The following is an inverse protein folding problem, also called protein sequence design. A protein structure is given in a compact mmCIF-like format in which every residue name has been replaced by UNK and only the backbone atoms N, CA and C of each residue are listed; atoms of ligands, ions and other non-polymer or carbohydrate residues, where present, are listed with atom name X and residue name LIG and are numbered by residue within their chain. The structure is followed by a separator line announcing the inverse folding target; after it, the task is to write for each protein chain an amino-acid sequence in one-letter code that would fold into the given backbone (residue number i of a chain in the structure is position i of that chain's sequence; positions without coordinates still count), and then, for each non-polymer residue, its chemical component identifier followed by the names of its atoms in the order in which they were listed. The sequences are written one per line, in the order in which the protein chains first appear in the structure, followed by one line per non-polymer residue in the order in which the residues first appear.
data_IF_394221651992
#
_entry.id   IF_394221651992
#
_cell.length_a   1.000
_cell.length_b   1.000
_cell.length_c   1.000
_cell.angle_alpha   90.00
_cell.angle_beta   90.00
_cell.angle_gamma   90.00
#
_symmetry.space_group_name_H-M   'P 1'
#
loop_
_entity.id
_entity.type
_entity.pdbx_description
1 polymer ?
#
# COMPACT_ATOMS: atom_id res chain seq x y z
N UNK A 1 -6.76 9.86 10.19
CA UNK A 1 -5.78 9.68 10.74
C UNK A 1 -5.07 11.17 11.76
N UNK A 2 -4.74 11.08 12.84
CA UNK A 2 -3.89 12.40 13.11
C UNK A 2 -3.40 13.23 11.97
N UNK A 3 -2.64 12.98 11.04
CA UNK A 3 -2.10 13.50 9.63
C UNK A 3 -3.01 14.73 9.26
N UNK A 4 -4.27 13.81 9.03
CA UNK A 4 -5.02 14.94 8.20
C UNK A 4 -5.97 15.83 9.07
N UNK A 5 -5.88 15.52 10.44
CA UNK A 5 -6.33 17.16 11.20
C UNK A 5 -5.89 18.07 10.71
N UNK A 6 -4.29 18.06 10.90
CA UNK A 6 -4.05 19.31 10.49
C UNK A 6 -4.06 19.70 8.85
N UNK A 7 -4.13 18.82 8.22
CA UNK A 7 -4.35 18.83 6.77
C UNK A 7 -5.85 19.89 6.55
N UNK A 8 -7.41 19.36 7.15
CA UNK A 8 -8.12 20.12 6.99
C UNK A 8 -8.38 21.05 7.80
N UNK A 9 -7.78 21.20 9.32
CA UNK A 9 -7.61 22.21 10.22
C UNK A 9 -6.23 23.45 9.33
N UNK A 10 -6.23 22.95 8.73
CA UNK A 10 -5.06 23.99 8.47
C UNK A 10 -5.83 25.79 8.09
N UNK A 11 -5.29 26.95 9.05
CA UNK A 11 -6.15 28.27 8.91
C UNK A 11 -5.75 28.33 7.24
N UNK A 12 -6.88 28.80 6.27
CA UNK A 12 -6.89 29.33 5.18
C UNK A 12 -6.19 30.50 4.81
N UNK A 13 -5.58 30.10 4.41
CA UNK A 13 -3.98 31.13 4.79
C UNK A 13 -3.63 30.90 3.19
N UNK A 14 -2.28 32.24 2.95
CA UNK A 14 -2.53 31.48 1.23
C UNK A 14 -1.29 31.00 0.81
N UNK A 15 -0.90 29.72 2.48
CA UNK A 15 -0.07 28.57 2.35
C UNK A 15 -0.48 27.85 2.43
N UNK A 16 -0.83 26.51 1.95
CA UNK A 16 -0.97 25.44 2.29
C UNK A 16 -0.20 24.73 2.64
N UNK A 17 -0.55 23.86 4.06
CA UNK A 17 0.61 23.44 5.21
C UNK A 17 0.09 21.83 4.71
N UNK A 18 0.78 21.04 3.90
CA UNK A 18 0.32 19.83 4.14
C UNK A 18 0.30 18.88 5.10
N UNK A 19 1.49 19.02 5.52
CA UNK A 19 2.38 17.71 6.69
C UNK A 19 2.39 19.36 7.80
N UNK A 20 2.52 18.55 9.34
CA UNK A 20 3.33 19.60 9.85
C UNK A 20 4.75 19.66 9.70
N UNK A 21 5.35 20.43 9.58
CA UNK A 21 7.06 21.00 9.84
C UNK A 21 7.41 20.64 8.51
N UNK A 22 6.33 20.63 7.76
CA UNK A 22 7.06 20.24 6.40
C UNK A 22 7.71 21.43 5.51
N UNK A 23 9.24 20.95 4.59
CA UNK A 23 9.93 22.32 3.99
C UNK A 23 9.63 21.66 2.78
N UNK A 24 9.93 22.83 1.62
CA UNK A 24 9.95 22.95 0.45
C UNK A 24 11.62 23.36 0.07
N UNK A 25 11.97 22.30 -0.92
CA UNK A 25 13.51 22.39 -1.62
C UNK A 25 13.26 22.56 -3.03
N UNK A 26 13.76 23.61 -2.94
CA UNK A 26 13.84 24.23 -4.32
C UNK A 26 14.58 23.52 -5.35
N UNK A 27 13.93 23.24 -6.71
CA UNK A 27 14.70 22.61 -7.97
C UNK A 27 14.85 23.41 -8.73
N UNK A 28 15.93 23.57 -8.62
CA UNK A 28 17.16 24.80 -9.84
C UNK A 28 17.39 24.54 -10.72
N UNK A 29 17.98 22.88 -11.06
CA UNK A 29 18.35 22.24 -12.13
C UNK A 29 17.08 20.71 -12.43
N UNK A 30 16.32 20.72 -13.24
CA UNK A 30 16.03 19.43 -13.29
C UNK A 30 15.74 18.08 -13.50
N UNK A 31 17.20 18.15 -13.58
CA UNK A 31 18.49 16.48 -13.77
C UNK A 31 18.89 16.20 -12.29
N UNK A 32 18.75 17.29 -11.68
CA UNK A 32 20.07 17.31 -10.17
C UNK A 32 18.82 17.48 -9.02
N UNK A 33 18.68 16.50 -8.22
CA UNK A 33 18.19 16.80 -6.72
C UNK A 33 18.87 17.31 -5.54
N UNK A 34 18.40 18.23 -5.16
CA UNK A 34 18.67 19.56 -4.04
C UNK A 34 19.50 18.51 -3.20
N UNK A 35 20.40 18.84 -2.60
CA UNK A 35 20.94 18.13 -1.49
C UNK A 35 20.77 18.82 -0.16
N UNK A 36 20.35 20.25 -0.35
CA UNK A 36 20.92 21.36 1.12
C UNK A 36 19.65 22.31 0.37
N UNK A 37 18.56 22.39 1.49
CA UNK A 37 17.46 23.97 1.31
C UNK A 37 18.47 25.12 1.51
N UNK A 38 18.23 26.52 0.99
CA UNK A 38 18.91 27.71 1.35
C UNK A 38 19.48 27.74 2.48
N UNK A 39 18.49 27.55 3.74
CA UNK A 39 19.05 27.85 5.22
C UNK A 39 19.81 26.76 5.50
N UNK A 40 20.43 25.87 4.46
CA UNK A 40 21.47 24.86 4.79
C UNK A 40 21.04 23.14 5.53
N UNK A 41 19.48 23.40 5.38
CA UNK A 41 18.74 22.33 6.06
C UNK A 41 19.06 21.17 4.94
N UNK A 42 19.29 20.01 5.44
CA UNK A 42 19.97 18.74 4.47
C UNK A 42 18.71 17.89 3.83
N UNK A 43 18.87 17.65 2.75
CA UNK A 43 17.81 16.63 2.05
C UNK A 43 18.08 15.40 1.48
N UNK A 44 17.94 14.44 2.47
CA UNK A 44 18.82 13.09 2.57
C UNK A 44 20.36 13.09 3.15
N UNK A 45 20.57 12.04 3.64
CA UNK A 45 22.22 12.24 3.66
C UNK A 45 23.04 11.55 2.91
N UNK A 46 24.36 11.32 2.87
CA UNK A 46 24.82 10.73 1.81
C UNK A 46 24.29 8.88 1.49
N UNK A 47 24.30 8.51 2.85
CA UNK A 47 23.85 6.87 3.00
C UNK A 47 22.37 6.97 2.39
N UNK A 48 21.85 7.61 2.62
CA UNK A 48 20.27 7.90 2.16
C UNK A 48 19.94 7.75 0.92
N UNK A 49 20.44 9.09 0.13
CA UNK A 49 20.99 8.95 -1.02
C UNK A 49 21.41 8.12 -2.07
N UNK A 50 22.47 7.24 -1.62
CA UNK A 50 23.02 5.88 -2.52
C UNK A 50 22.12 5.19 -2.12
N UNK A 51 21.01 4.56 -0.94
CA UNK A 51 20.14 4.18 -0.97
C UNK A 51 18.96 4.16 -1.99
N UNK A 52 18.25 5.30 -1.58
CA UNK A 52 17.37 5.58 -2.78
C UNK A 52 17.74 5.95 -4.43
N UNK A 53 18.61 5.87 -4.90
CA UNK A 53 18.89 6.38 -5.70
C UNK A 53 20.05 5.48 -6.62
N UNK A 54 20.96 4.32 -5.73
CA UNK A 54 22.05 3.63 -6.61
C UNK A 54 22.17 3.46 -7.71
N UNK A 55 21.57 3.62 -8.82
CA UNK A 55 21.77 3.93 -10.57
C UNK A 55 22.05 5.66 -10.82
N UNK A 56 21.43 6.14 -9.67
CA UNK A 56 21.37 7.56 -10.56
C UNK A 56 20.38 8.12 -11.18
N UNK A 57 19.21 7.68 -11.46
CA UNK A 57 17.65 7.48 -12.58
C UNK A 57 16.98 8.21 -11.40
N UNK A 58 16.89 8.69 -10.16
CA UNK A 58 16.06 8.94 -9.80
C UNK A 58 15.96 10.79 -10.28
N UNK A 59 14.87 11.32 -10.46
CA UNK A 59 15.00 12.52 -10.63
C UNK A 59 14.19 13.53 -9.86
N UNK A 60 14.16 14.72 -9.81
CA UNK A 60 13.09 15.96 -8.65
C UNK A 60 11.51 15.63 -9.42
N UNK A 61 11.98 15.47 -10.16
CA UNK A 61 10.03 15.22 -10.81
C UNK A 61 9.82 13.86 -9.95
N UNK A 62 10.27 12.51 -9.82
CA UNK A 62 9.86 11.61 -9.46
C UNK A 62 9.89 12.04 -7.75
N UNK A 63 10.11 13.07 -7.13
CA UNK A 63 10.54 13.60 -5.62
C UNK A 63 8.83 14.09 -5.72
N UNK A 64 8.36 14.89 -6.39
CA UNK A 64 7.06 15.75 -6.14
C UNK A 64 6.54 15.00 -4.87
N UNK A 65 5.94 15.48 -4.64
CA UNK A 65 4.55 15.08 -3.85
C UNK A 65 3.40 14.93 -4.58
N UNK A 66 2.65 14.11 -4.79
CA UNK A 66 1.34 13.50 -5.84
C UNK A 66 -0.05 15.05 -4.97
N UNK A 67 0.14 14.84 -3.77
CA UNK A 67 -0.99 15.65 -2.94
C UNK A 67 -1.16 17.10 -3.11
N UNK A 68 0.01 17.21 -3.18
CA UNK A 68 0.51 19.03 -3.32
C UNK A 68 0.29 19.70 -5.01
N UNK A 69 -0.06 20.96 -5.24
CA UNK A 69 -0.20 22.08 -6.63
C UNK A 69 1.35 22.51 -6.52
N UNK A 70 2.90 22.05 -5.70
CA UNK A 70 3.31 23.13 -5.60
C UNK A 70 4.82 22.34 -6.69
N UNK A 71 4.51 21.57 -7.81
CA UNK A 71 5.94 21.70 -8.75
C UNK A 71 6.30 22.38 -8.50
N UNK A 72 6.12 23.22 -8.83
CA UNK A 72 7.07 24.70 -9.15
C UNK A 72 7.89 25.30 -7.77
N UNK A 73 7.39 25.03 -6.61
CA UNK A 73 8.02 24.96 -4.65
C UNK A 73 8.92 23.85 -4.93
N UNK A 74 9.03 23.14 -5.50
CA UNK A 74 10.15 22.04 -5.76
C UNK A 74 9.90 20.36 -4.76
N UNK A 75 10.46 20.17 -3.93
CA UNK A 75 10.46 19.11 -3.11
C UNK A 75 10.21 18.81 -2.37
N UNK A 76 8.58 19.04 -1.51
CA UNK A 76 8.43 18.88 -0.62
C UNK A 76 9.56 17.39 0.47
N UNK A 77 9.33 17.93 2.01
CA UNK A 77 9.69 17.27 2.72
C UNK A 77 9.75 17.51 4.52
N UNK A 78 9.78 16.25 5.21
CA UNK A 78 9.39 15.93 6.00
C UNK A 78 10.59 15.72 7.29
N UNK A 79 10.72 16.47 8.02
CA UNK A 79 12.04 16.22 9.14
C UNK A 79 11.80 14.77 9.81
N UNK A 80 12.50 14.45 10.18
CA UNK A 80 12.88 12.97 11.00
C UNK A 80 14.22 13.74 11.42
N UNK A 81 14.40 12.50 12.92
CA UNK A 81 15.47 12.12 13.66
C UNK A 81 16.07 11.37 13.62
N UNK A 82 17.34 11.12 13.15
CA UNK A 82 18.19 9.86 13.29
C UNK A 82 18.47 9.57 14.80
N UNK A 83 17.85 8.12 15.10
CA UNK A 83 17.39 7.95 16.54
C UNK A 83 18.63 7.52 17.10
N UNK A 84 19.98 7.26 16.79
CA UNK A 84 21.50 7.70 17.23
C UNK A 84 21.68 8.44 17.25
N UNK A 85 21.90 9.41 15.93
CA UNK A 85 23.01 10.77 15.93
C UNK A 85 21.99 11.99 16.87
N UNK A 86 20.98 11.68 16.83
CA UNK A 86 20.00 12.75 17.05
C UNK A 86 20.26 13.83 15.87
N UNK A 87 20.57 13.65 14.62
CA UNK A 87 20.64 14.30 13.43
C UNK A 87 19.14 14.49 12.77
N UNK A 88 18.55 15.96 12.44
CA UNK A 88 17.42 15.88 11.78
C UNK A 88 17.62 16.09 10.46
N UNK A 89 17.34 14.81 9.51
CA UNK A 89 17.12 14.39 8.09
C UNK A 89 16.11 14.62 7.25
N UNK A 90 16.00 15.57 6.53
CA UNK A 90 14.09 15.78 5.47
C UNK A 90 14.28 14.61 4.66
N UNK A 91 12.96 13.90 4.83
CA UNK A 91 12.48 12.97 3.90
C UNK A 91 11.62 13.48 2.89
N UNK A 92 11.78 13.24 1.07
CA UNK A 92 10.78 14.05 0.05
C UNK A 92 9.91 12.96 0.89
N UNK A 93 8.31 13.54 1.14
CA UNK A 93 6.98 13.23 0.89
C UNK A 93 6.48 11.77 -0.14
N UNK A 94 7.69 11.73 -1.55
CA UNK A 94 7.03 11.32 -2.62
C UNK A 94 7.60 9.98 -1.61
N UNK A 95 8.87 9.93 -1.45
CA UNK A 95 9.70 8.45 -0.95
C UNK A 95 8.91 7.95 0.49
N UNK A 96 8.31 8.55 1.35
CA UNK A 96 7.50 8.11 2.21
C UNK A 96 6.14 7.38 1.80
N UNK A 97 5.56 8.15 0.47
CA UNK A 97 4.57 7.19 0.07
C UNK A 97 4.21 6.41 -0.81
N UNK A 98 5.44 6.14 -1.09
CA UNK A 98 5.98 5.47 -2.22
C UNK A 98 6.49 3.75 -1.80
N UNK A 99 7.52 3.89 -0.61
CA UNK A 99 8.38 2.92 -0.22
C UNK A 99 7.84 2.40 0.87
N UNK A 100 7.38 3.10 1.92
CA UNK A 100 6.54 2.98 3.37
C UNK A 100 5.45 2.93 3.62
N UNK A 101 4.59 3.19 3.00
CA UNK A 101 3.02 3.61 2.82
C UNK A 101 2.70 4.08 4.73
N UNK A 102 2.06 3.19 5.06
CA UNK A 102 1.89 2.97 6.75
C UNK A 102 2.84 2.53 7.63
N UNK A 103 3.32 1.87 7.22
CA UNK A 103 4.84 1.13 7.86
C UNK A 103 5.00 1.57 8.84
N UNK A 104 5.54 0.93 9.94
CA UNK A 104 6.15 1.88 11.17
C UNK A 104 5.52 3.11 11.81
N UNK A 105 3.55 3.60 11.50
CA UNK A 105 3.47 4.42 12.00
C UNK A 105 2.43 3.69 13.28
N UNK A 106 2.68 4.79 14.50
CA UNK A 106 2.02 4.23 15.53
C UNK A 106 1.52 5.42 16.72
N UNK A 107 0.39 4.96 17.62
CA UNK A 107 0.00 5.81 17.76
C UNK A 107 0.07 5.29 19.99
N UNK A 108 0.01 6.14 20.71
CA UNK A 108 0.05 5.79 22.00
C UNK A 108 -0.10 6.86 23.23
N UNK A 109 -0.26 6.31 24.63
CA UNK A 109 0.03 7.00 25.42
C UNK A 109 1.03 7.90 25.85
N UNK A 110 1.70 7.41 26.18
CA UNK A 110 3.28 8.01 25.95
C UNK A 110 4.09 7.61 24.78
N UNK A 111 5.43 8.72 24.11
CA UNK A 111 6.48 9.00 22.78
C UNK A 111 7.22 7.44 23.07
N UNK A 112 7.50 6.86 24.28
CA UNK A 112 7.90 5.50 24.50
C UNK A 112 7.26 4.39 23.58
N UNK A 113 5.85 4.27 24.22
CA UNK A 113 4.72 3.15 24.05
C UNK A 113 4.68 3.21 22.59
N UNK A 114 4.73 4.42 21.74
CA UNK A 114 4.40 4.76 20.42
C UNK A 114 5.62 4.04 19.47
N UNK A 115 6.88 4.69 20.03
CA UNK A 115 8.06 4.05 19.17
C UNK A 115 8.54 2.22 19.39
N UNK A 116 7.75 1.91 20.51
CA UNK A 116 8.51 0.48 20.89
C UNK A 116 7.12 -0.25 20.03
N UNK A 117 5.88 0.40 19.87
CA UNK A 117 4.68 -0.39 18.72
C UNK A 117 5.06 0.00 17.44
N UNK A 118 5.66 0.88 16.72
CA UNK A 118 6.69 0.65 15.76
C UNK A 118 7.42 0.13 14.72
N UNK A 119 7.72 0.04 15.91
CA UNK A 119 9.29 -0.81 15.74
C UNK A 119 8.95 -2.22 16.03
N UNK A 120 8.37 -2.79 16.59
CA UNK A 120 7.70 -3.97 17.17
C UNK A 120 6.64 -4.45 15.35
N UNK A 121 5.96 -3.45 15.19
CA UNK A 121 5.50 -4.04 13.57
C UNK A 121 6.52 -3.73 12.71
N UNK A 122 7.58 -2.85 12.64
CA UNK A 122 8.21 -2.79 11.30
C UNK A 122 9.11 -4.08 11.53
N UNK A 123 9.56 -4.88 12.73
CA UNK A 123 10.30 -6.40 12.57
C UNK A 123 8.97 -7.68 12.36
N UNK A 124 7.60 -6.90 12.66
CA UNK A 124 6.99 -8.23 12.06
C UNK A 124 6.61 -8.36 11.17
N UNK A 125 6.97 -6.87 10.08
CA UNK A 125 6.47 -6.93 8.55
C UNK A 125 7.82 -8.02 7.95
N UNK A 126 8.58 -7.40 7.82
CA UNK A 126 10.28 -7.53 7.77
C UNK A 126 10.58 -9.35 7.52
N UNK A 127 10.31 -9.56 9.31
CA UNK A 127 10.29 -11.01 9.12
C UNK A 127 9.15 -11.59 8.55
N UNK A 128 7.97 -11.51 8.57
CA UNK A 128 6.66 -11.99 7.79
C UNK A 128 6.90 -11.94 6.23
N UNK A 129 7.75 -11.05 5.53
CA UNK A 129 7.58 -11.25 3.95
C UNK A 129 8.78 -11.89 4.20
N UNK A 130 9.99 -11.53 4.67
CA UNK A 130 11.54 -12.88 4.38
C UNK A 130 10.78 -14.25 4.43
N UNK A 131 10.01 -14.72 5.90
CA UNK A 131 9.59 -15.95 6.12
C UNK A 131 8.78 -16.28 4.85
N UNK A 132 8.10 -15.51 4.40
CA UNK A 132 7.44 -16.16 3.22
C UNK A 132 7.99 -16.22 2.42
N UNK A 133 8.88 -15.31 1.74
CA UNK A 133 9.57 -15.01 0.52
C UNK A 133 10.55 -16.08 0.28
N UNK A 134 11.58 -16.62 1.36
CA UNK A 134 12.17 -17.80 1.33
C UNK A 134 11.40 -18.80 1.78
N UNK A 135 10.35 -19.09 1.64
CA UNK A 135 9.30 -20.18 2.51
C UNK A 135 10.34 -21.25 3.44
N UNK A 136 10.26 -20.31 4.86
CA UNK A 136 11.34 -20.99 5.80
C UNK A 136 9.78 -21.81 6.43
N UNK A 137 10.90 -23.22 6.56
CA UNK A 137 10.08 -24.26 7.76
C UNK A 137 10.54 -23.43 9.32
N UNK A 138 9.43 -22.86 9.98
CA UNK A 138 9.32 -22.46 10.91
C UNK A 138 9.48 -24.14 12.44
N UNK A 139 10.20 -23.60 13.09
CA UNK A 139 9.67 -24.73 14.05
C UNK A 139 8.44 -24.32 15.37
N UNK A 140 7.60 -25.92 15.74
CA UNK A 140 6.97 -25.70 16.37
C UNK A 140 7.26 -24.87 17.71
N UNK A 141 6.38 -24.22 18.41
CA UNK A 141 6.24 -23.56 19.92
C UNK A 141 5.96 -24.51 20.55
N UNK A 142 6.71 -25.16 21.33
CA UNK A 142 6.12 -26.65 22.21
C UNK A 142 5.60 -25.82 23.37
N UNK A 143 4.66 -27.27 23.57
CA UNK A 143 3.17 -27.43 24.51
C UNK A 143 3.69 -26.55 25.54
N UNK A 144 4.56 -27.17 25.90
CA UNK A 144 5.03 -27.04 27.31
C UNK A 144 5.65 -25.04 27.65
N UNK A 145 5.32 -24.36 26.48
CA UNK A 145 5.57 -23.17 26.77
C UNK A 145 4.41 -22.08 26.55
N UNK A 146 3.40 -23.24 25.39
CA UNK A 146 1.82 -22.46 25.84
C UNK A 146 1.09 -22.74 27.04
N UNK A 147 1.45 -23.67 27.51
CA UNK A 147 1.16 -24.03 29.41
C UNK A 147 1.01 -22.71 30.31
N UNK A 148 2.07 -22.08 29.55
CA UNK A 148 2.64 -20.77 30.37
C UNK A 148 1.41 -19.78 30.27
N UNK A 149 0.90 -20.12 29.41
CA UNK A 149 -0.57 -18.65 28.76
C UNK A 149 -1.50 -19.55 29.02
N UNK A 150 -2.49 -20.06 29.70
CA UNK A 150 -3.50 -20.86 29.98
C UNK A 150 -4.95 -19.93 28.98
N UNK A 151 -4.67 -18.54 29.01
CA UNK A 151 -5.47 -18.19 28.40
C UNK A 151 -5.93 -18.07 26.93
N UNK A 152 -4.71 -17.98 26.05
CA UNK A 152 -4.45 -17.55 25.27
C UNK A 152 -4.38 -19.24 24.65
N UNK A 153 -3.89 -20.06 25.05
CA UNK A 153 -3.85 -21.68 24.53
C UNK A 153 -5.39 -22.26 25.14
N UNK A 154 -6.50 -21.95 25.59
CA UNK A 154 -7.81 -22.46 25.77
C UNK A 154 -8.60 -21.54 24.45
N UNK A 155 -7.73 -20.20 23.90
CA UNK A 155 -8.86 -20.08 22.66
C UNK A 155 -8.13 -20.39 21.27
N UNK A 156 -6.88 -20.94 21.36
CA UNK A 156 -6.59 -22.06 20.38
C UNK A 156 -6.96 -23.66 20.11
N UNK A 157 -7.40 -23.95 21.30
CA UNK A 157 -7.87 -25.20 21.52
C UNK A 157 -9.39 -25.09 21.15
N UNK A 158 -10.18 -24.06 21.89
CA UNK A 158 -11.67 -24.14 21.11
C UNK A 158 -11.34 -23.63 19.63
N UNK A 159 -10.38 -22.96 19.39
CA UNK A 159 -10.54 -23.03 17.34
C UNK A 159 -10.54 -24.65 16.82
N UNK A 160 -9.47 -25.31 17.57
CA UNK A 160 -9.25 -26.71 16.87
C UNK A 160 -10.65 -27.49 17.29
N UNK A 161 -11.33 -27.53 18.56
CA UNK A 161 -12.59 -27.93 18.62
C UNK A 161 -13.52 -27.57 17.78
N UNK A 162 -13.19 -26.73 17.17
CA UNK A 162 -14.09 -26.67 16.13
C UNK A 162 -13.67 -27.01 14.55
N UNK A 163 -12.90 -27.31 14.11
CA UNK A 163 -12.09 -28.27 13.43
C UNK A 163 -11.16 -27.64 12.53
N UNK A 164 -10.97 -26.24 13.08
CA UNK A 164 -9.67 -25.81 12.39
C UNK A 164 -8.49 -26.04 12.76
N UNK A 165 -7.37 -26.57 12.15
CA UNK A 165 -5.97 -26.55 12.47
C UNK A 165 -5.50 -25.47 12.81
N UNK A 166 -4.66 -25.20 13.49
CA UNK A 166 -4.09 -23.88 14.08
C UNK A 166 -2.50 -24.88 14.28
N UNK A 167 -1.68 -23.94 14.13
CA UNK A 167 -0.43 -24.22 13.96
C UNK A 167 0.66 -23.21 14.57
N UNK A 168 1.44 -23.25 15.82
CA UNK A 168 1.56 -22.07 16.61
C UNK A 168 3.35 -22.22 16.12
N UNK A 169 3.89 -20.79 15.75
CA UNK A 169 5.56 -21.05 15.22
C UNK A 169 6.06 -20.17 15.74
N UNK A 170 7.53 -20.44 15.95
CA UNK A 170 8.37 -19.37 16.10
C UNK A 170 8.95 -18.83 14.91
N UNK A 171 8.98 -17.92 15.16
CA UNK A 171 8.68 -16.96 13.86
C UNK A 171 10.32 -15.88 14.24
N UNK A 172 10.68 -16.40 15.31
CA UNK A 172 12.45 -15.27 15.60
C UNK A 172 13.55 -15.04 14.94
N UNK A 173 13.21 -16.19 13.84
CA UNK A 173 14.40 -16.67 12.38
C UNK A 173 15.66 -17.06 13.62
N UNK A 174 15.42 -17.77 14.67
CA UNK A 174 16.36 -18.04 15.43
C UNK A 174 16.88 -17.35 16.85
N UNK A 175 15.92 -16.45 17.01
CA UNK A 175 16.06 -15.48 18.16
C UNK A 175 16.56 -13.99 17.83
N UNK A 176 16.49 -13.77 16.79
CA UNK A 176 17.06 -12.48 16.13
C UNK A 176 15.74 -11.61 16.00
N UNK A 177 14.83 -11.78 15.97
CA UNK A 177 13.77 -10.73 16.22
C UNK A 177 12.09 -11.62 16.93
N UNK A 178 11.80 -10.70 17.63
CA UNK A 178 10.17 -11.33 18.93
C UNK A 178 9.77 -11.05 18.17
N UNK A 179 9.24 -12.11 16.95
CA UNK A 179 7.85 -12.75 16.24
C UNK A 179 7.77 -14.30 16.28
N UNK A 180 6.11 -14.23 16.74
CA UNK A 180 5.16 -14.76 16.22
C UNK A 180 4.69 -15.68 15.36
N UNK A 181 4.47 -16.52 14.91
CA UNK A 181 3.53 -16.90 13.78
C UNK A 181 2.67 -17.63 13.90
N UNK A 182 1.22 -17.75 13.98
CA UNK A 182 -0.35 -18.64 13.96
C UNK A 182 -0.50 -19.18 12.43
N UNK A 183 -0.57 -20.27 11.77
CA UNK A 183 -1.08 -20.81 10.81
C UNK A 183 -2.45 -21.39 11.10
N UNK A 184 -3.64 -20.83 10.34
CA UNK A 184 -4.87 -21.34 10.00
C UNK A 184 -4.90 -21.95 8.74
N UNK A 185 -5.59 -23.10 9.04
CA UNK A 185 -5.89 -24.25 7.78
C UNK A 185 -7.48 -24.13 7.71
N UNK A 186 -7.91 -23.71 6.55
CA UNK A 186 -9.14 -24.19 6.29
C UNK A 186 -9.70 -25.44 6.12
N UNK A 187 -10.56 -26.09 6.93
CA UNK A 187 -10.69 -27.29 6.81
C UNK A 187 -11.62 -28.28 5.36
N UNK A 188 -12.27 -26.81 4.92
CA UNK A 188 -13.26 -27.17 3.72
C UNK A 188 -12.07 -27.77 2.57
N UNK A 189 -11.11 -26.46 2.29
CA UNK A 189 -10.58 -26.83 1.18
C UNK A 189 -9.15 -26.58 0.87
N UNK A 190 -8.37 -26.91 2.47
CA UNK A 190 -7.13 -26.50 2.86
C UNK A 190 -6.47 -24.96 2.18
N UNK A 191 -7.10 -24.35 2.51
CA UNK A 191 -6.71 -22.75 2.12
C UNK A 191 -6.06 -22.53 3.85
N UNK A 192 -4.61 -21.67 3.35
CA UNK A 192 -4.33 -21.29 4.35
C UNK A 192 -4.06 -19.76 4.63
N UNK A 193 -3.75 -19.44 6.74
CA UNK A 193 -3.76 -18.36 6.21
C UNK A 193 -2.33 -18.04 7.14
N UNK A 194 -1.54 -17.19 7.52
CA UNK A 194 -0.35 -16.89 8.17
C UNK A 194 -0.53 -15.24 9.11
N UNK A 195 -0.79 -15.66 10.29
CA UNK A 195 -0.71 -14.17 10.97
C UNK A 195 0.70 -13.94 11.57
N UNK A 196 0.92 -12.87 11.53
CA UNK A 196 2.33 -12.98 12.62
C UNK A 196 2.39 -12.00 13.76
N UNK A 197 2.88 -11.97 14.38
CA UNK A 197 2.75 -10.42 15.76
C UNK A 197 4.38 -10.47 16.26
N UNK A 198 4.39 -9.32 16.14
CA UNK A 198 5.50 -8.77 17.40
C UNK A 198 5.53 -8.52 18.62
N UNK A 199 6.41 -8.76 20.04
CA UNK A 199 6.17 -7.94 21.16
C UNK A 199 7.92 -8.62 21.74
N UNK A 200 8.30 -7.80 22.70
CA UNK A 200 9.32 -8.32 23.32
C UNK A 200 8.84 -9.16 24.53
N UNK A 201 7.35 -9.33 24.83
CA UNK A 201 6.92 -9.81 25.88
C UNK A 201 6.53 -11.04 24.69
N UNK A 202 6.70 -12.41 24.93
CA UNK A 202 6.24 -13.41 24.20
C UNK A 202 4.68 -13.63 24.15
N UNK A 203 4.23 -13.52 25.23
CA UNK A 203 2.73 -13.43 25.81
C UNK A 203 1.80 -12.29 24.90
N UNK A 204 2.80 -10.81 24.84
CA UNK A 204 1.80 -10.36 23.82
C UNK A 204 2.11 -10.48 22.48
N UNK A 205 3.13 -11.38 22.01
CA UNK A 205 3.16 -11.42 20.24
C UNK A 205 2.45 -12.15 20.36
N UNK A 206 1.92 -13.67 21.26
CA UNK A 206 1.08 -14.41 20.70
C UNK A 206 0.00 -14.08 20.89
N UNK A 207 -0.81 -13.22 21.84
CA UNK A 207 -1.90 -12.72 21.89
C UNK A 207 -2.26 -12.01 20.79
N UNK A 208 -1.91 -11.04 20.67
CA UNK A 208 -1.88 -10.09 19.05
C UNK A 208 -2.30 -10.63 17.95
N UNK A 209 -1.11 -12.21 17.80
CA UNK A 209 -0.79 -13.06 16.57
C UNK A 209 -2.36 -14.18 16.57
N UNK A 210 -3.13 -14.09 17.34
CA UNK A 210 -4.51 -15.08 17.40
C UNK A 210 -5.47 -14.20 17.88
N UNK A 211 -5.16 -12.84 18.16
CA UNK A 211 -6.50 -12.39 18.07
C UNK A 211 -6.35 -11.40 16.52
N UNK A 212 -5.69 -11.59 15.30
CA UNK A 212 -5.03 -10.64 14.15
C UNK A 212 -5.36 -11.93 13.32
N UNK A 213 -5.49 -13.19 13.37
CA UNK A 213 -6.02 -14.33 13.01
C UNK A 213 -6.71 -14.68 11.81
N UNK A 214 -7.80 -13.36 11.63
CA UNK A 214 -8.93 -13.71 10.48
C UNK A 214 -8.93 -12.56 10.38
N UNK A 215 -8.25 -11.03 10.49
CA UNK A 215 -8.24 -9.72 10.35
C UNK A 215 -9.64 -9.18 9.72
N UNK A 216 -10.50 -9.47 11.61
CA UNK A 216 -12.34 -9.49 11.03
C UNK A 216 -12.92 -9.78 10.83
N UNK A 217 -12.50 -11.30 9.84
CA UNK A 217 -13.36 -12.48 8.98
C UNK A 217 -13.60 -13.54 9.85
N UNK A 218 -14.94 -13.25 9.19
CA UNK A 218 -16.03 -14.46 10.01
C UNK A 218 -15.11 -16.15 9.71
N UNK A 219 -15.34 -17.19 10.54
CA UNK A 219 -14.92 -18.64 10.05
C UNK A 219 -15.81 -19.15 8.75
N UNK A 220 -16.87 -18.61 8.28
CA UNK A 220 -17.62 -18.47 7.06
C UNK A 220 -16.82 -17.69 5.94
N UNK A 221 -16.14 -17.20 6.13
CA UNK A 221 -15.70 -16.19 4.85
C UNK A 221 -13.82 -16.47 4.63
N UNK A 222 -13.65 -18.16 5.01
CA UNK A 222 -12.43 -18.12 4.48
C UNK A 222 -11.91 -18.89 3.15
N UNK A 223 -12.93 -19.17 2.45
CA UNK A 223 -12.23 -19.29 0.97
C UNK A 223 -11.67 -18.82 0.20
N UNK A 224 -11.18 -17.89 0.44
CA UNK A 224 -10.62 -16.78 -0.05
C UNK A 224 -8.87 -16.80 0.09
N UNK A 225 -8.52 -17.88 1.18
CA UNK A 225 -7.14 -18.09 1.04
C UNK A 225 -6.73 -19.20 0.28
N UNK A 226 -6.17 -19.27 -0.63
CA UNK A 226 -5.26 -20.10 -1.36
C UNK A 226 -4.59 -21.02 -0.69
N UNK A 227 -4.82 -22.48 -1.22
CA UNK A 227 -3.93 -23.57 -1.32
C UNK A 227 -2.05 -23.11 -1.21
N UNK A 228 -1.38 -23.51 -0.28
CA UNK A 228 0.01 -23.51 -0.53
C UNK A 228 0.97 -24.18 -1.37
N UNK A 229 1.77 -23.66 -2.37
CA UNK A 229 2.12 -23.69 -3.52
C UNK A 229 3.74 -24.07 -3.17
N UNK A 230 3.95 -25.19 -4.19
CA UNK A 230 5.22 -25.57 -4.50
C UNK A 230 6.36 -24.96 -5.37
N UNK A 231 5.64 -23.83 -6.35
CA UNK A 231 6.66 -22.69 -6.80
C UNK A 231 7.04 -21.74 -6.27
N UNK A 232 8.32 -21.65 -5.58
CA UNK A 232 8.75 -20.91 -4.74
C UNK A 232 9.05 -19.56 -5.70
N UNK A 233 9.06 -19.40 -7.10
CA UNK A 233 9.38 -17.81 -7.60
C UNK A 233 7.56 -17.53 -7.18
N UNK A 234 6.70 -17.94 -7.46
CA UNK A 234 5.13 -17.91 -7.49
C UNK A 234 5.35 -17.30 -5.88
N UNK A 235 5.47 -17.68 -5.11
CA UNK A 235 5.54 -17.48 -3.54
C UNK A 235 6.64 -15.95 -3.15
N UNK A 236 7.73 -15.95 -3.66
CA UNK A 236 8.45 -14.96 -3.27
C UNK A 236 8.32 -13.44 -4.39
N UNK A 237 7.68 -13.90 -5.40
CA UNK A 237 6.96 -12.73 -6.16
C UNK A 237 6.35 -11.41 -5.05
N UNK A 238 6.85 -10.05 -5.76
CA UNK A 238 6.49 -9.22 -5.46
C UNK A 238 5.06 -8.66 -5.18
N UNK A 239 4.25 -9.04 -5.84
CA UNK A 239 2.56 -9.15 -6.27
C UNK A 239 2.07 -10.15 -5.10
N UNK A 240 3.01 -10.99 -4.37
CA UNK A 240 2.11 -12.21 -3.25
C UNK A 240 2.60 -11.76 -2.27
N UNK A 241 3.54 -10.91 -2.07
CA UNK A 241 4.31 -10.23 -0.65
C UNK A 241 3.37 -9.25 -0.79
N UNK A 242 3.32 -8.54 -1.48
CA UNK A 242 2.15 -7.28 -1.51
C UNK A 242 1.16 -7.60 -1.01
N UNK A 243 0.23 -8.83 -1.35
CA UNK A 243 -1.60 -9.72 -1.21
C UNK A 243 -1.28 -9.64 0.43
N UNK A 244 0.29 -10.05 1.09
CA UNK A 244 0.14 -10.56 2.60
C UNK A 244 0.39 -9.51 2.79
N UNK A 245 0.47 -8.05 2.78
CA UNK A 245 0.74 -7.00 3.40
C UNK A 245 -0.30 -6.23 3.50
N UNK A 246 -1.24 -6.12 2.16
CA UNK A 246 -2.69 -5.33 2.03
C UNK A 246 -3.76 -6.31 2.93
N UNK A 247 -3.95 -7.22 2.67
CA UNK A 247 -4.92 -8.20 3.27
C UNK A 247 -4.60 -9.96 4.27
N UNK A 248 -3.65 -10.38 3.68
CA UNK A 248 -3.32 -11.67 4.19
C UNK A 248 -3.52 -12.56 3.31
N UNK A 249 -4.02 -12.28 2.34
CA UNK A 249 -4.42 -13.65 1.29
C UNK A 249 -3.25 -14.11 0.36
N UNK A 250 -2.09 -13.53 0.47
CA UNK A 250 -1.09 -13.87 -0.88
C UNK A 250 -0.54 -15.52 -0.47
N UNK A 251 -0.89 -16.32 -1.56
CA UNK A 251 0.03 -17.76 -1.12
C UNK A 251 1.08 -18.02 -0.32
N UNK A 252 1.05 -19.04 0.67
CA UNK A 252 2.36 -19.46 1.51
C UNK A 252 3.00 -20.89 0.27
N UNK A 253 4.28 -20.92 0.83
CA UNK A 253 4.87 -21.76 0.38
C UNK A 253 4.51 -23.30 1.31
N UNK A 254 5.03 -24.56 0.63
CA UNK A 254 4.54 -26.23 0.73
C UNK A 254 5.72 -26.05 2.17
N UNK A 255 6.65 -25.47 2.12
CA UNK A 255 7.86 -25.88 2.76
C UNK A 255 7.34 -25.41 4.10
N UNK A 256 6.93 -24.39 4.75
CA UNK A 256 6.26 -23.80 5.79
C UNK A 256 6.02 -24.75 7.12
N UNK A 257 5.31 -26.08 6.23
CA UNK A 257 3.96 -26.89 6.72
C UNK A 257 5.46 -28.27 6.65
N UNK A 258 6.60 -28.06 6.60
CA UNK A 258 7.43 -29.11 6.70
C UNK A 258 8.02 -29.60 7.79
N UNK A 259 8.29 -30.62 7.97
CA UNK A 259 8.28 -31.05 9.79
C UNK A 259 10.11 -31.11 10.12
N UNK A 260 11.08 -30.57 9.36
CA UNK A 260 11.92 -30.37 9.14
C UNK A 260 12.23 -28.87 9.63
N UNK A 261 12.49 -27.82 10.81
CA UNK A 261 12.30 -26.94 10.75
C UNK A 261 14.12 -26.37 10.20
N UNK A 262 13.63 -24.96 9.76
CA UNK A 262 14.98 -24.52 9.35
C UNK A 262 15.89 -24.39 10.38
N UNK A 263 15.63 -24.00 11.61
CA UNK A 263 16.59 -23.21 13.05
C UNK A 263 15.37 -24.21 14.27
N UNK A 264 15.93 -24.11 15.50
CA UNK A 264 15.89 -24.73 16.72
C UNK A 264 14.49 -24.01 17.12
N UNK A 265 13.32 -24.31 17.71
CA UNK A 265 13.00 -23.09 18.81
C UNK A 265 13.68 -22.62 19.66
N UNK A 266 13.85 -21.25 20.12
CA UNK A 266 14.46 -20.18 20.81
C UNK A 266 12.90 -19.94 21.79
N UNK A 267 12.48 -19.56 23.08
CA UNK A 267 12.31 -19.21 23.98
C UNK A 267 12.69 -17.95 24.21
N UNK A 268 12.15 -17.20 24.03
CA UNK A 268 12.37 -15.52 24.31
C UNK A 268 11.40 -14.84 24.77
N UNK A 269 11.56 -13.76 25.78
CA UNK A 269 10.61 -13.03 26.48
C UNK A 269 10.77 -12.44 27.53
N UNK A 270 11.45 -10.47 27.06
CA UNK A 270 11.63 -9.83 27.72
C UNK A 270 11.44 -9.76 28.67
N UNK A 271 11.62 -9.28 29.56
CA UNK A 271 11.03 -8.48 30.72
C UNK A 271 11.38 -7.42 31.16
N UNK A 272 10.65 -6.26 31.11
CA UNK A 272 11.29 -4.66 31.58
C UNK A 272 9.84 -3.63 31.51
N UNK A 273 10.11 -2.67 31.62
CA UNK A 273 9.30 -0.98 31.26
C UNK A 273 9.21 -0.84 29.63
N UNK A 274 8.20 -0.59 29.68
CA UNK A 274 8.11 0.31 28.02
C UNK A 274 9.06 0.59 27.49
N UNK A 275 10.54 1.03 28.45
CA UNK A 275 11.55 1.98 27.89
C UNK A 275 12.40 1.19 27.43
N UNK A 276 12.85 0.36 28.46
CA UNK A 276 13.69 -0.97 27.99
C UNK A 276 13.64 -1.78 27.40
N UNK A 277 12.42 -2.03 26.64
CA UNK A 277 11.33 -2.69 25.67
C UNK A 277 12.00 -2.10 24.20
N UNK A 278 11.33 -0.39 24.11
CA UNK A 278 12.12 -0.02 23.25
C UNK A 278 13.69 0.33 23.19
N UNK A 279 14.12 0.10 24.19
CA UNK A 279 15.85 0.55 23.88
C UNK A 279 15.84 -1.05 23.44
N UNK A 280 15.32 -2.46 23.89
CA UNK A 280 15.83 -3.69 23.03
C UNK A 280 15.46 -3.49 21.46
N UNK A 281 14.41 -2.99 21.61
CA UNK A 281 14.08 -3.63 19.88
C UNK A 281 14.76 -2.66 18.90
N UNK A 282 15.61 -0.90 19.38
CA UNK A 282 16.06 -0.16 19.20
C UNK A 282 17.57 -1.01 18.87
N UNK A 283 18.11 -1.26 19.89
CA UNK A 283 19.13 -2.45 20.18
C UNK A 283 19.59 -3.47 18.69
N UNK A 284 17.88 -3.92 18.37
CA UNK A 284 17.81 -4.89 17.49
C UNK A 284 18.38 -4.60 16.17
N UNK A 285 17.33 -3.56 15.76
CA UNK A 285 17.97 -2.45 14.33
C UNK A 285 19.27 -2.08 14.05
N UNK A 286 20.31 -1.86 15.38
CA UNK A 286 22.11 -1.35 15.18
C UNK A 286 22.27 -2.97 15.25
N UNK A 287 21.97 -4.00 15.69
CA UNK A 287 22.68 -5.13 15.87
C UNK A 287 22.22 -5.50 14.36
N UNK A 288 21.74 -5.02 13.64
CA UNK A 288 21.37 -5.91 12.28
C UNK A 288 21.92 -4.87 11.22
N UNK A 289 22.54 -4.04 11.70
CA UNK A 289 23.40 -3.00 10.49
C UNK A 289 22.79 -1.97 10.10
N UNK A 290 21.09 -1.36 10.26
CA UNK A 290 20.01 -0.57 9.91
C UNK A 290 20.21 0.37 10.65
N UNK A 291 20.09 1.48 10.42
CA UNK A 291 19.60 2.67 11.13
C UNK A 291 18.22 3.52 10.65
N UNK A 292 17.31 3.63 11.97
CA UNK A 292 16.47 4.44 12.54
C UNK A 292 16.03 5.48 12.11
N UNK A 293 14.98 6.40 11.87
CA UNK A 293 14.91 7.79 11.75
C UNK A 293 13.71 7.36 12.57
N UNK A 294 13.16 8.87 13.29
CA UNK A 294 11.77 8.91 14.06
C UNK A 294 11.21 10.39 13.32
N UNK A 295 9.85 10.55 13.36
CA UNK A 295 8.68 11.88 13.57
C UNK A 295 7.82 11.54 14.79
N UNK A 296 7.89 12.33 15.41
CA UNK A 296 6.76 12.32 16.48
C UNK A 296 6.25 13.80 16.62
N UNK A 297 4.51 13.36 16.50
CA UNK A 297 3.65 14.20 16.45
C UNK A 297 2.83 13.87 18.36
N UNK A 298 2.52 15.31 18.55
CA UNK A 298 1.50 15.50 19.24
C UNK A 298 0.40 16.28 19.30
N UNK A 299 -1.22 15.44 19.33
CA UNK A 299 -2.14 16.02 18.70
C UNK A 299 -3.51 15.73 19.70
N UNK A 300 -4.42 16.36 20.56
CA UNK A 300 -5.20 15.86 21.42
C UNK A 300 -5.15 15.00 22.51
N UNK A 301 -3.93 15.44 22.88
CA UNK A 301 -3.26 14.53 23.94
C UNK A 301 -2.58 13.01 23.47
N UNK A 302 -2.78 13.02 22.33
CA UNK A 302 -2.10 11.44 22.18
C UNK A 302 -0.62 11.59 21.47
N UNK A 303 0.21 10.35 21.56
CA UNK A 303 1.46 10.65 20.77
C UNK A 303 0.98 9.73 19.68
N UNK A 304 2.31 10.05 18.51
CA UNK A 304 1.86 9.70 16.93
C UNK A 304 3.20 10.04 17.08
N UNK A 305 3.53 8.59 16.09
CA UNK A 305 5.37 9.21 15.42
C UNK A 305 4.91 7.74 13.95
N UNK A 306 6.20 8.35 13.36
CA UNK A 306 6.22 7.57 12.04
C UNK A 306 8.22 7.05 12.36
N UNK A 307 8.33 5.77 12.06
CA UNK A 307 9.68 5.08 12.56
C UNK A 307 9.87 4.76 11.15
N UNK A 308 11.30 5.20 10.44
CA UNK A 308 12.00 4.61 8.86
C UNK A 308 12.59 4.16 9.49
N UNK A 309 12.85 2.65 9.22
CA UNK A 309 14.10 1.99 9.09
C UNK A 309 14.90 1.36 7.63
N UNK A 310 15.25 2.25 6.43
CA UNK A 310 15.73 2.01 5.07
C UNK A 310 16.25 0.57 5.16
N UNK A 311 15.55 -0.34 4.04
CA UNK A 311 15.79 -1.89 4.39
C UNK A 311 15.65 -2.80 4.63
N UNK A 312 14.48 -2.38 5.59
CA UNK A 312 13.83 -2.91 6.82
C UNK A 312 12.31 -2.77 7.16
N UNK A 313 12.09 -1.44 7.11
CA UNK A 313 10.50 -1.09 6.58
C UNK A 313 10.18 -0.55 5.65
N UNK A 314 10.77 -1.26 4.61
CA UNK A 314 9.86 -1.03 2.74
C UNK A 314 9.37 -2.27 2.66
N UNK A 315 8.05 -1.11 2.28
CA UNK A 315 7.05 -2.34 1.93
C UNK A 315 7.04 -2.35 0.65
N UNK A 316 7.31 -1.78 -0.44
CA UNK A 316 7.86 -1.62 -2.01
C UNK A 316 9.16 -1.50 -2.19
N UNK A 317 9.93 -2.21 -3.30
CA UNK A 317 11.03 -1.85 -3.89
C UNK A 317 11.87 -0.64 -4.12
N UNK A 318 12.96 0.01 -3.88
CA UNK A 318 13.83 1.08 -4.25
C UNK A 318 13.16 1.36 -5.72
N UNK A 319 13.36 0.31 -6.30
CA UNK A 319 13.38 0.96 -7.94
C UNK A 319 11.88 1.57 -8.30
N UNK A 320 10.76 1.32 -7.32
CA UNK A 320 9.42 1.31 -7.49
C UNK A 320 9.28 3.15 -7.73
N UNK A 321 10.67 4.12 -7.14
CA UNK A 321 10.56 5.41 -6.78
C UNK A 321 11.06 6.11 -8.37
N UNK A 322 11.55 4.70 -9.04
CA UNK A 322 11.29 5.46 -10.96
C UNK A 322 10.97 4.84 -11.88
N UNK A 323 9.94 3.18 -11.18
CA UNK A 323 9.71 2.75 -12.42
C UNK A 323 7.98 2.47 -12.01
N UNK A 324 7.17 2.48 -10.88
CA UNK A 324 6.02 2.65 -10.45
C UNK A 324 5.83 3.76 -9.03
N UNK A 325 6.41 5.04 -9.92
CA UNK A 325 5.88 5.94 -8.81
C UNK A 325 4.86 6.43 -8.79
N UNK A 326 4.16 6.57 -7.77
CA UNK A 326 2.53 7.28 -7.65
C UNK A 326 2.54 8.62 -8.65
N UNK A 327 3.42 9.27 -8.33
CA UNK A 327 3.57 10.93 -8.74
C UNK A 327 3.39 10.99 -10.38
N UNK A 328 3.59 9.44 -11.45
CA UNK A 328 4.13 9.53 -12.60
C UNK A 328 2.50 10.16 -13.15
N UNK A 329 1.49 10.22 -12.92
CA UNK A 329 0.38 10.70 -13.33
C UNK A 329 0.43 12.06 -13.29
N UNK A 330 0.95 13.30 -11.98
CA UNK A 330 0.67 14.43 -11.44
C UNK A 330 0.96 15.38 -13.02
N UNK A 331 1.46 14.87 -13.90
CA UNK A 331 2.07 15.63 -15.49
C UNK A 331 0.72 16.02 -16.11
N UNK A 332 -0.22 14.71 -16.00
CA UNK A 332 -1.53 14.97 -16.76
C UNK A 332 -2.71 15.92 -16.05
N UNK A 333 -2.35 16.28 -14.55
CA UNK A 333 -2.84 16.85 -13.83
C UNK A 333 -3.82 18.29 -14.68
N UNK A 334 -2.72 18.85 -15.26
CA UNK A 334 -2.82 20.66 -15.63
C UNK A 334 -3.96 20.04 -16.87
N UNK A 335 -3.69 19.27 -17.79
CA UNK A 335 -4.84 18.78 -19.10
C UNK A 335 -5.59 18.29 -18.46
N UNK A 336 -5.74 17.54 -17.66
CA UNK A 336 -7.24 17.02 -17.33
C UNK A 336 -8.32 17.60 -16.80
N UNK A 337 -7.75 18.45 -15.80
CA UNK A 337 -8.59 19.61 -15.33
C UNK A 337 -9.44 20.42 -16.35
N UNK A 338 -8.89 20.63 -17.44
CA UNK A 338 -9.38 21.09 -18.54
C UNK A 338 -9.87 20.70 -19.78
N UNK A 339 -10.24 19.15 -19.96
CA UNK A 339 -10.50 18.29 -20.87
C UNK A 339 -11.55 19.30 -21.53
N UNK A 340 -12.45 19.42 -20.86
CA UNK A 340 -13.78 20.05 -21.81
C UNK A 340 -13.23 21.36 -22.69
N UNK A 341 -12.39 22.18 -22.64
CA UNK A 341 -11.36 22.99 -23.08
C UNK A 341 -11.04 22.99 -24.46
N UNK A 342 -10.27 21.48 -24.75
CA UNK A 342 -9.36 20.94 -25.15
C UNK A 342 -10.10 20.62 -26.68
N UNK A 343 -9.43 20.91 -27.91
CA UNK A 343 -9.67 21.24 -29.29
C UNK A 343 -9.63 18.74 -29.83
N UNK A 344 -9.84 18.42 -30.42
CA UNK A 344 -10.08 17.15 -31.05
C UNK A 344 -8.22 16.70 -30.85
N UNK A 345 -7.79 17.24 -31.30
CA UNK A 345 -6.12 16.79 -31.93
C UNK A 345 -5.48 17.12 -30.46
N UNK A 346 -5.86 18.06 -29.57
CA UNK A 346 -5.06 17.84 -28.36
C UNK A 346 -5.79 16.79 -27.18
N UNK A 347 -6.89 16.39 -27.35
CA UNK A 347 -7.41 15.29 -26.89
C UNK A 347 -6.77 13.67 -27.08
N UNK A 348 -6.56 14.03 -28.67
CA UNK A 348 -5.53 12.72 -28.63
C UNK A 348 -4.08 12.71 -28.74
N UNK A 349 -3.51 14.01 -28.50
CA UNK A 349 -2.57 14.14 -28.13
C UNK A 349 -2.48 13.71 -26.53
N UNK A 350 -3.55 13.88 -25.86
CA UNK A 350 -3.38 13.79 -24.42
C UNK A 350 -3.36 12.26 -24.31
N UNK A 351 -4.75 11.56 -24.91
CA UNK A 351 -4.68 9.66 -25.04
C UNK A 351 -3.20 9.07 -25.25
N UNK A 352 -2.65 9.74 -26.37
CA UNK A 352 -1.15 8.78 -26.68
C UNK A 352 -0.02 9.02 -25.36
N UNK A 353 -0.13 10.78 -24.67
CA UNK A 353 0.56 10.46 -23.51
C UNK A 353 -0.14 9.53 -22.64
N UNK A 354 -1.68 9.93 -22.22
CA UNK A 354 -2.10 8.68 -20.78
C UNK A 354 -1.68 7.14 -20.98
N UNK A 355 -1.55 6.70 -22.61
CA UNK A 355 -1.30 5.53 -22.65
C UNK A 355 1.11 5.47 -22.97
N UNK A 356 1.47 6.39 -23.21
CA UNK A 356 3.02 6.25 -22.74
C UNK A 356 3.43 5.86 -21.37
N UNK A 357 2.15 6.55 -20.27
CA UNK A 357 2.54 6.89 -19.01
C UNK A 357 2.72 4.97 -18.49
N UNK A 358 1.83 4.57 -19.23
CA UNK A 358 1.37 2.99 -18.78
C UNK A 358 1.03 2.72 -17.43
N UNK A 359 0.05 3.65 -17.10
CA UNK A 359 -0.61 3.90 -15.86
C UNK A 359 -2.04 2.43 -16.11
N UNK A 360 -2.12 1.55 -14.87
CA UNK A 360 -2.87 0.62 -14.54
C UNK A 360 -4.30 1.23 -15.12
N UNK A 361 -4.99 0.40 -16.05
CA UNK A 361 -6.62 0.63 -16.66
C UNK A 361 -7.39 0.64 -15.61
N UNK A 362 -7.35 -0.33 -13.85
CA UNK A 362 -7.87 0.07 -13.23
C UNK A 362 -7.42 1.21 -12.05
N UNK A 363 -6.59 1.86 -12.25
CA UNK A 363 -6.52 2.74 -11.51
C UNK A 363 -7.39 4.06 -11.55
N UNK A 364 -7.49 4.60 -10.36
CA UNK A 364 -8.61 5.69 -10.04
C UNK A 364 -7.88 6.63 -10.46
N UNK A 365 -8.03 7.72 -11.31
CA UNK A 365 -7.82 8.70 -12.25
C UNK A 365 -7.47 10.03 -10.90
N UNK A 366 -8.15 9.94 -9.51
CA UNK A 366 -8.29 10.80 -8.86
C UNK A 366 -6.86 10.60 -7.86
N UNK A 367 -6.49 9.48 -7.84
CA UNK A 367 -5.26 8.91 -6.99
C UNK A 367 -3.96 8.99 -8.27
N UNK A 368 -3.95 8.64 -9.64
CA UNK A 368 -3.07 8.91 -10.17
C UNK A 368 -2.38 9.85 -10.27
N UNK A 369 -3.85 11.27 -10.54
CA UNK A 369 -3.48 12.75 -10.11
C UNK A 369 -3.11 13.54 -9.10
N UNK A 370 -3.25 12.63 -7.83
CA UNK A 370 -3.31 13.32 -6.61
C UNK A 370 -4.49 14.14 -6.35
N UNK A 371 -5.71 14.45 -7.43
CA UNK A 371 -6.03 15.15 -6.48
C UNK A 371 -7.46 14.67 -6.09
N UNK A 372 -8.34 14.98 -5.22
CA UNK A 372 -9.35 14.69 -4.04
C UNK A 372 -10.87 15.20 -5.24
N UNK A 373 -11.23 14.63 -5.51
CA UNK A 373 -12.52 14.91 -5.99
C UNK A 373 -14.01 14.80 -5.18
N UNK A 374 -14.66 15.56 -5.39
CA UNK A 374 -15.91 15.47 -4.47
C UNK A 374 -16.97 14.18 -4.74
N UNK A 375 -17.40 13.86 -3.69
CA UNK A 375 -18.04 12.33 -3.78
C UNK A 375 -18.94 12.73 -4.49
N UNK A 376 -19.77 11.73 -5.07
CA UNK A 376 -21.00 11.95 -6.10
C UNK A 376 -20.55 12.46 -6.95
N UNK A 377 -18.98 12.87 -7.69
CA UNK A 377 -19.20 13.42 -9.15
C UNK A 377 -18.38 12.20 -9.56
N UNK A 378 -18.83 11.92 -11.19
CA UNK A 378 -18.10 10.67 -11.72
C UNK A 378 -16.14 10.17 -11.46
N UNK A 379 -15.90 11.88 -11.46
CA UNK A 379 -13.85 12.05 -11.53
C UNK A 379 -13.66 11.19 -10.06
N UNK A 380 -14.73 10.93 -9.14
CA UNK A 380 -14.28 10.48 -7.92
C UNK A 380 -13.96 9.31 -8.07
N UNK A 381 -14.75 8.57 -9.01
CA UNK A 381 -14.16 7.31 -8.56
C UNK A 381 -13.48 6.63 -10.44
N UNK A 382 -13.43 7.66 -11.37
CA UNK A 382 -13.37 6.96 -12.67
C UNK A 382 -12.19 6.78 -12.75
N UNK A 383 -11.93 5.68 -13.20
CA UNK A 383 -10.24 4.71 -13.85
C UNK A 383 -9.64 4.89 -15.06
N UNK A 384 -8.35 4.96 -15.12
CA UNK A 384 -8.03 5.44 -16.30
C UNK A 384 -8.54 4.26 -17.45
N UNK A 385 -9.02 3.01 -17.18
CA UNK A 385 -9.70 2.32 -18.66
C UNK A 385 -10.73 3.45 -19.14
N UNK A 386 -11.68 4.20 -18.09
CA UNK A 386 -13.05 4.51 -18.93
C UNK A 386 -12.67 5.86 -19.19
N UNK A 387 -11.47 6.53 -18.59
CA UNK A 387 -11.33 7.79 -19.40
C UNK A 387 -10.54 7.68 -20.52
N UNK A 388 -9.98 6.56 -21.25
CA UNK A 388 -9.38 5.96 -22.56
C UNK A 388 -10.77 5.88 -23.38
N UNK A 389 -11.70 4.88 -22.99
CA UNK A 389 -12.76 4.81 -23.65
C UNK A 389 -13.32 5.87 -24.02
N UNK A 390 -13.53 7.12 -23.06
CA UNK A 390 -14.45 8.45 -23.58
C UNK A 390 -13.78 9.32 -24.11
N UNK A 391 -12.66 9.34 -23.92
CA UNK A 391 -11.08 10.04 -25.22
C UNK A 391 -11.42 9.50 -26.27
N UNK A 392 -11.53 8.29 -26.57
CA UNK A 392 -11.60 7.48 -28.15
C UNK A 392 -13.54 8.05 -28.62
N UNK A 393 -14.68 8.02 -27.87
CA UNK A 393 -15.89 8.39 -28.00
C UNK A 393 -14.97 10.20 -28.40
N UNK A 394 -14.72 10.69 -27.31
CA UNK A 394 -14.46 12.17 -27.85
C UNK A 394 -13.44 12.75 -29.35
N UNK A 395 -12.88 11.97 -29.29
CA UNK A 395 -11.79 11.94 -30.48
C UNK A 395 -12.33 11.00 -31.71
N UNK A 396 -13.67 10.24 -31.95
CA UNK A 396 -14.14 9.67 -32.86
C UNK A 396 -13.36 8.48 -33.49
N UNK A 397 -12.58 8.03 -32.59
CA UNK A 397 -11.81 6.77 -32.80
C UNK A 397 -12.90 5.44 -31.99
N UNK A 398 -13.89 5.00 -32.90
CA UNK A 398 -14.84 4.39 -32.58
C UNK A 398 -14.24 2.92 -32.34
N UNK A 399 -13.48 2.25 -33.14
CA UNK A 399 -12.63 1.02 -32.96
C UNK A 399 -12.17 0.69 -31.35
N UNK A 400 -11.36 1.97 -31.01
CA UNK A 400 -11.11 2.07 -29.63
C UNK A 400 -12.05 1.96 -28.45
N UNK A 401 -12.96 2.89 -29.05
CA UNK A 401 -14.11 3.23 -28.06
C UNK A 401 -14.64 2.07 -27.59
N UNK A 402 -14.87 1.32 -28.98
CA UNK A 402 -15.78 0.06 -28.82
C UNK A 402 -15.03 -1.14 -27.73
N UNK A 403 -13.58 -1.47 -27.69
CA UNK A 403 -13.19 -1.83 -27.03
C UNK A 403 -12.81 -1.69 -25.45
N UNK A 404 -12.70 -0.28 -25.14
CA UNK A 404 -13.12 0.61 -23.75
C UNK A 404 -14.05 0.30 -23.05
N UNK A 405 -15.11 0.34 -23.72
CA UNK A 405 -16.37 0.48 -23.67
C UNK A 405 -17.13 -1.07 -23.61
N UNK A 406 -16.57 -1.63 -23.80
CA UNK A 406 -16.38 -3.59 -24.05
C UNK A 406 -15.70 -3.95 -22.78
N UNK A 407 -14.89 -3.49 -22.05
CA UNK A 407 -13.80 -3.74 -21.37
C UNK A 407 -14.52 -2.96 -19.80
N UNK A 408 -14.58 -1.62 -19.88
CA UNK A 408 -15.68 -1.28 -18.76
C UNK A 408 -17.29 -2.22 -18.47
N UNK A 409 -18.19 -2.38 -19.66
CA UNK A 409 -19.03 -3.14 -19.39
C UNK A 409 -19.15 -4.70 -18.66
N UNK A 410 -17.50 -4.89 -18.93
CA UNK A 410 -17.35 -6.54 -18.27
C UNK A 410 -16.54 -6.06 -16.56
N UNK A 411 -15.84 -5.00 -16.14
CA UNK A 411 -15.36 -4.98 -15.22
C UNK A 411 -16.07 -4.86 -13.99
N UNK A 412 -15.58 -6.01 -13.07
CA UNK A 412 -16.26 -6.36 -12.02
C UNK A 412 -16.41 -5.55 -10.77
N UNK A 413 -15.10 -4.77 -10.72
CA UNK A 413 -14.86 -3.28 -9.88
C UNK A 413 -16.24 -2.24 -10.49
N UNK A 414 -16.22 -2.12 -11.13
CA UNK A 414 -17.41 -0.28 -11.62
C UNK A 414 -18.78 -1.48 -11.33
N UNK A 415 -19.31 -0.50 -10.65
CA UNK A 415 -20.67 -0.41 -10.49
C UNK A 415 -21.99 -1.16 -11.41
N UNK A 416 -22.95 -1.77 -11.33
CA UNK A 416 -23.61 -2.12 -12.26
C UNK A 416 -24.15 -1.65 -12.93
N UNK A 417 -24.69 -0.57 -12.60
CA UNK A 417 -25.36 0.63 -13.48
C UNK A 417 -24.33 1.70 -13.90
N UNK A 418 -23.05 1.38 -14.13
CA UNK A 418 -22.02 2.35 -14.69
C UNK A 418 -21.41 1.08 -16.06
N UNK A 419 -21.14 0.02 -15.26
CA UNK A 419 -21.03 -1.80 -16.93
C UNK A 419 -22.18 -1.46 -17.82
N UNK A 420 -23.86 -1.18 -16.88
CA UNK A 420 -24.37 -1.18 -17.82
C UNK A 420 -24.67 -0.36 -19.02
N UNK A 421 -24.43 1.20 -18.34
CA UNK A 421 -24.15 2.25 -19.49
C UNK A 421 -22.97 2.30 -20.49
N UNK A 422 -22.21 1.51 -20.07
CA UNK A 422 -20.92 1.50 -20.82
C UNK A 422 -21.57 0.04 -21.86
N UNK A 423 -22.06 -0.89 -21.50
CA UNK A 423 -22.58 -1.75 -22.51
C UNK A 423 -23.15 -1.54 -23.49
N UNK A 424 -24.32 -0.06 -23.06
CA UNK A 424 -24.98 0.61 -23.98
C UNK A 424 -24.78 1.16 -24.98
N UNK A 425 -23.27 1.74 -24.53
CA UNK A 425 -22.39 3.08 -25.44
C UNK A 425 -21.64 1.75 -26.65
N UNK A 426 -21.09 0.76 -26.11
CA UNK A 426 -20.63 -0.19 -26.71
C UNK A 426 -21.34 -0.75 -27.89
N UNK A 427 -22.87 -1.17 -28.01
CA UNK A 427 -23.36 -1.56 -28.81
C UNK A 427 -24.44 -0.23 -29.75
N UNK A 428 -24.52 0.70 -29.31
CA UNK A 428 -24.40 1.83 -30.25
C UNK A 428 -23.13 1.98 -31.07
N UNK A 429 -22.02 2.13 -30.53
CA UNK A 429 -20.66 2.06 -31.29
C UNK A 429 -20.94 1.13 -32.52
N UNK A 430 -20.39 0.07 -31.85
CA UNK A 430 -20.95 -1.42 -32.97
C UNK A 430 -21.88 -1.31 -34.22
N UNK A 431 -22.79 -0.45 -33.75
CA UNK A 431 -24.03 -0.50 -34.66
C UNK A 431 -23.36 0.70 -35.77
N UNK A 432 -22.57 1.82 -35.27
CA UNK A 432 -22.34 2.89 -35.75
C UNK A 432 -21.23 2.74 -36.97
N UNK A 433 -20.34 1.61 -36.35
CA UNK A 433 -19.27 0.36 -36.85
C UNK A 433 -19.62 -0.44 -37.92
N UNK A 434 -21.01 -0.95 -37.78
CA UNK A 434 -21.30 -1.52 -38.69
C UNK A 434 -22.36 -1.42 -39.98
N UNK A 435 -22.39 0.16 -39.83
CA UNK A 435 -23.03 0.96 -40.79
C UNK A 435 -24.80 0.93 -40.93
N UNK A 436 -24.85 0.59 -39.46
CA UNK A 436 -26.24 0.48 -39.33
C UNK A 436 -26.84 1.55 -38.52
N UNK A 437 -28.27 1.72 -39.11
CA UNK A 437 -29.30 3.08 -38.58
C UNK A 437 -29.80 2.58 -37.02
N UNK A 438 -28.89 3.20 -35.90
CA UNK A 438 -29.49 3.19 -34.58
C UNK A 438 -31.08 3.11 -34.49
N UNK A 439 -31.91 4.40 -35.28
CA UNK A 439 -33.15 3.80 -35.28
C UNK A 439 -33.85 2.79 -35.69
N UNK A 440 -33.77 1.93 -36.31
CA UNK A 440 -34.13 0.43 -36.85
C UNK A 440 -33.72 -0.43 -35.48
N UNK A 441 -33.22 -0.04 -34.63
CA UNK A 441 -32.53 -0.82 -33.51
C UNK A 441 -33.19 -0.16 -32.32
N UNK A 442 -33.75 0.75 -31.88
CA UNK A 442 -34.48 1.91 -31.10
C UNK A 442 -35.80 0.87 -30.55
N UNK A 443 -36.50 0.43 -31.22
CA UNK A 443 -36.97 -1.06 -30.08
C UNK A 443 -36.73 -1.94 -29.60
N UNK A 444 -35.39 -2.13 -29.99
CA UNK A 444 -34.78 -3.68 -29.49
C UNK A 444 -33.95 -3.22 -28.72
N UNK A 445 -32.91 -2.00 -28.38
CA UNK A 445 -32.64 -1.34 -27.78
C UNK A 445 -32.88 -1.52 -26.39
N UNK A 446 -34.45 -0.59 -26.13
CA UNK A 446 -35.35 -0.86 -25.42
C UNK A 446 -35.74 -2.00 -24.11
N UNK A 447 -35.44 -3.23 -25.31
CA UNK A 447 -35.50 -4.30 -24.12
C UNK A 447 -34.69 -4.60 -23.61
N UNK A 448 -33.02 -4.29 -24.03
CA UNK A 448 -32.15 -4.66 -23.13
C UNK A 448 -31.80 -3.53 -21.54
N UNK A 449 -31.93 -2.21 -22.25
CA UNK A 449 -31.48 -0.97 -21.50
C UNK A 449 -32.73 -0.24 -21.31
N UNK A 450 -32.86 0.74 -20.23
CA UNK A 450 -33.57 1.04 -19.57
C UNK A 450 -33.58 2.50 -20.87
N UNK A 451 -35.10 3.54 -20.65
CA UNK A 451 -34.35 4.95 -21.07
C UNK A 451 -33.88 5.91 -21.03
N UNK A 452 -33.63 6.28 -19.59
CA UNK A 452 -32.68 6.64 -19.14
C UNK A 452 -31.02 6.32 -19.13
N UNK A 453 -30.70 4.80 -19.57
CA UNK A 453 -29.36 4.56 -19.98
C UNK A 453 -29.56 4.74 -21.23
N UNK A 454 -30.31 4.89 -21.99
CA UNK A 454 -29.92 4.97 -23.33
C UNK A 454 -29.79 6.49 -23.64
N UNK A 455 -30.16 7.36 -23.00
CA UNK A 455 -30.11 8.82 -23.10
C UNK A 455 -29.16 9.49 -22.68
N UNK A 456 -28.55 8.49 -21.74
CA UNK A 456 -27.03 8.67 -21.02
C UNK A 456 -25.48 8.89 -22.01
N UNK A 457 -26.38 7.19 -23.12
CA UNK A 457 -25.42 6.80 -24.10
C UNK A 457 -25.74 7.30 -24.96
N UNK A 458 -26.18 8.17 -25.70
CA UNK A 458 -26.32 8.72 -27.02
C UNK A 458 -25.73 9.90 -26.98
#
# INVERSE_FOLDING_TARGET
SLFFSDYYLGEAGNEFIFYPAEKWFPVSDSAVIPTHHPDGTELLNDRLRNFYNPDGELTPALLHDNNSEGADRGIAALPFEQIETKETVYFPISILNNIYVSNGMAAGNTATECRAQALAEIMERFVKNRIIADGTCLPDVPPSVLERFPRIQRDIEELRAHGFPILVKDASLGGQFPVICVLLINPADGGCYASFGASCRFEVALERTVTELLQGRGLDQLDIFEHPSHDAEAVADPLNIESHFIDSVGQLSWKMFGDQPDYEFNDWDFQGTTAEEYDHLKSLVSLHGFEAYCAEYSHCGIYTCRIIVPGMSDIYPVDDLVWSNKVTGASLRPRLLKLNTMSVAELQAFAEELDELGLSDQHPISDAIGVLFEEGTAWHSLRVGELKGLLALATGDLEEAAQWCNWCGTFDFLPVERQTLYRAIHDLVELNLTGEKQEAYHASLRLFYDESVLADAI
#
